data_IF_981695902110
#
_entry.id   IF_981695902110
#
_cell.length_a   1.000
_cell.length_b   1.000
_cell.length_c   1.000
_cell.angle_alpha   90.00
_cell.angle_beta   90.00
_cell.angle_gamma   90.00
#
_symmetry.space_group_name_H-M   'P 1'
#
loop_
_entity.id
_entity.type
_entity.pdbx_description
1 polymer ?
#
# COMPACT_ATOMS: atom_id res chain seq x y z
N UNK A 1 -12.46 10.83 21.32
CA UNK A 1 -12.36 12.31 20.29
C UNK A 1 -11.02 12.04 19.34
N UNK A 2 -12.27 11.63 18.09
CA UNK A 2 -11.32 11.20 16.96
C UNK A 2 -9.90 12.49 16.71
N UNK A 3 -8.44 12.12 16.78
CA UNK A 3 -7.79 13.20 16.66
C UNK A 3 -7.24 13.73 15.33
N UNK A 4 -8.16 14.43 14.65
CA UNK A 4 -7.89 14.53 13.04
C UNK A 4 -6.58 15.37 12.86
N UNK A 5 -5.30 15.51 13.76
CA UNK A 5 -4.40 16.13 13.69
C UNK A 5 -3.28 14.68 13.68
N UNK A 6 -3.67 13.57 13.94
CA UNK A 6 -2.46 12.88 13.70
C UNK A 6 -2.69 12.14 12.34
N UNK A 7 -2.92 13.16 11.08
CA UNK A 7 -3.16 12.13 9.58
C UNK A 7 -2.42 13.34 9.05
N UNK A 8 -2.08 14.68 9.42
CA UNK A 8 -1.96 15.98 8.98
C UNK A 8 -0.03 16.28 9.00
N UNK A 9 0.89 14.61 9.74
CA UNK A 9 2.27 15.00 9.26
C UNK A 9 3.02 14.08 8.36
N UNK A 10 3.83 14.38 8.17
CA UNK A 10 4.90 14.08 7.06
C UNK A 10 5.62 12.73 7.70
N UNK A 11 5.12 12.63 9.17
CA UNK A 11 6.12 11.74 9.89
C UNK A 11 5.89 9.85 10.02
N UNK A 12 6.10 9.01 9.14
CA UNK A 12 5.59 8.34 8.72
C UNK A 12 5.58 7.02 10.31
N UNK A 13 6.30 8.01 11.39
CA UNK A 13 6.12 6.94 12.31
C UNK A 13 4.89 7.13 13.45
N UNK A 14 4.52 8.48 13.17
CA UNK A 14 3.34 8.90 13.59
C UNK A 14 1.84 8.73 13.36
N UNK A 15 1.99 8.10 11.84
CA UNK A 15 0.81 7.86 11.38
C UNK A 15 -0.05 7.15 11.45
N UNK A 16 -1.73 6.96 11.64
CA UNK A 16 -2.19 5.26 11.86
C UNK A 16 -2.25 4.73 10.75
N UNK A 17 -2.47 3.56 11.17
CA UNK A 17 -2.20 2.53 9.59
C UNK A 17 -3.46 2.60 8.54
N UNK A 18 -4.30 3.02 9.13
CA UNK A 18 -5.29 3.54 8.08
C UNK A 18 -5.00 4.95 7.15
N UNK A 19 -3.72 5.24 7.05
CA UNK A 19 -3.49 6.40 6.92
C UNK A 19 -2.43 5.72 5.87
N UNK A 20 -1.26 4.79 6.14
CA UNK A 20 -0.48 3.90 5.27
C UNK A 20 -1.35 3.21 4.32
N UNK A 21 -2.53 2.25 4.81
CA UNK A 21 -3.34 1.87 3.65
C UNK A 21 -3.68 2.94 2.36
N UNK A 22 -4.39 3.93 2.83
CA UNK A 22 -4.53 4.67 2.17
C UNK A 22 -3.71 5.14 0.89
N UNK A 23 -2.25 5.26 1.56
CA UNK A 23 -0.81 5.44 1.08
C UNK A 23 -0.77 4.58 -0.33
N UNK A 24 -1.08 3.35 0.24
CA UNK A 24 -0.58 1.80 -0.07
C UNK A 24 -1.73 1.97 -1.35
N UNK A 25 -3.15 2.11 -1.24
CA UNK A 25 -4.05 2.10 -2.36
C UNK A 25 -3.39 3.50 -3.60
N UNK A 26 -3.44 4.39 -3.09
CA UNK A 26 -3.03 5.25 -3.83
C UNK A 26 -1.36 5.22 -4.42
N UNK A 27 -1.03 4.42 -4.40
CA UNK A 27 0.14 3.52 -4.97
C UNK A 27 -0.04 2.55 -6.11
N UNK A 28 -1.24 2.16 -6.57
CA UNK A 28 -2.09 1.08 -7.01
C UNK A 28 -1.59 1.93 -8.36
N UNK A 29 -1.92 3.42 -9.20
CA UNK A 29 -2.03 3.63 -9.93
C UNK A 29 -0.07 3.90 -10.49
N UNK A 30 0.52 3.86 -9.94
CA UNK A 30 2.06 3.78 -9.59
C UNK A 30 2.69 2.61 -9.93
N UNK A 31 1.54 1.33 -9.77
CA UNK A 31 2.30 0.12 -10.24
C UNK A 31 1.68 -0.19 -11.36
N UNK A 32 0.68 0.40 -11.92
CA UNK A 32 0.35 0.08 -12.97
C UNK A 32 1.17 0.99 -14.61
N UNK A 33 1.75 2.40 -13.66
CA UNK A 33 2.77 3.12 -14.59
C UNK A 33 4.12 1.71 -14.11
N UNK A 34 4.58 1.48 -13.48
CA UNK A 34 5.47 0.42 -13.26
C UNK A 34 5.43 -0.40 -14.62
N UNK A 35 4.44 -1.49 -14.41
CA UNK A 35 4.28 -2.64 -15.37
C UNK A 35 4.21 -2.06 -17.40
N UNK A 36 3.45 -0.57 -17.15
CA UNK A 36 3.28 -0.15 -18.40
C UNK A 36 4.89 0.24 -18.88
N UNK A 37 5.64 0.95 -17.86
CA UNK A 37 7.42 1.31 -18.50
C UNK A 37 8.33 -0.14 -18.74
N UNK A 38 8.08 -1.58 -17.72
CA UNK A 38 8.59 -2.73 -17.89
C UNK A 38 8.28 -3.33 -19.56
N UNK A 39 7.18 -3.25 -19.43
CA UNK A 39 6.27 -3.57 -21.07
C UNK A 39 6.80 -2.69 -21.98
N UNK A 40 7.21 -1.32 -22.25
CA UNK A 40 7.66 -0.54 -23.11
C UNK A 40 9.37 -1.06 -23.37
N UNK A 41 10.33 -1.50 -22.20
CA UNK A 41 11.26 -1.63 -22.21
C UNK A 41 11.82 -2.94 -22.33
N UNK A 42 11.27 -3.94 -21.67
CA UNK A 42 11.74 -5.27 -21.86
C UNK A 42 11.47 -5.67 -23.31
N UNK A 43 10.89 -5.60 -24.36
CA UNK A 43 10.60 -6.11 -25.21
C UNK A 43 9.57 -7.96 -25.27
N UNK A 44 9.69 -8.39 -24.10
CA UNK A 44 9.73 -9.71 -24.14
C UNK A 44 8.32 -9.68 -22.81
N UNK A 45 7.36 -9.96 -23.41
CA UNK A 45 5.69 -9.81 -22.90
C UNK A 45 6.09 -11.14 -21.79
N UNK A 46 7.02 -12.55 -21.94
CA UNK A 46 6.71 -13.07 -20.71
C UNK A 46 8.03 -12.87 -19.58
N UNK A 47 8.59 -11.80 -19.86
CA UNK A 47 8.93 -11.05 -18.53
C UNK A 47 8.06 -10.55 -17.79
N UNK A 48 7.71 -9.79 -19.08
CA UNK A 48 6.97 -8.27 -18.33
C UNK A 48 5.48 -8.90 -17.61
N UNK A 49 5.12 -10.34 -17.94
CA UNK A 49 4.11 -11.00 -17.43
C UNK A 49 4.64 -11.38 -16.16
N UNK A 50 5.44 -12.06 -15.63
CA UNK A 50 6.36 -12.36 -14.72
C UNK A 50 6.27 -11.30 -13.67
N UNK A 51 6.85 -10.09 -13.60
CA UNK A 51 7.44 -9.05 -13.25
C UNK A 51 6.01 -8.62 -12.84
N UNK A 52 4.87 -8.38 -13.30
CA UNK A 52 3.79 -8.05 -13.56
C UNK A 52 2.82 -8.82 -12.07
N UNK A 53 3.18 -9.92 -12.45
CA UNK A 53 2.36 -10.61 -11.42
C UNK A 53 3.47 -10.82 -10.11
N UNK A 54 4.68 -10.64 -10.02
CA UNK A 54 5.37 -10.78 -8.75
C UNK A 54 5.05 -9.47 -8.04
N UNK A 55 5.12 -8.22 -9.07
CA UNK A 55 4.68 -7.00 -8.30
C UNK A 55 3.30 -6.82 -7.40
N UNK A 56 2.01 -7.61 -8.67
CA UNK A 56 0.68 -7.71 -7.45
C UNK A 56 0.54 -8.55 -6.92
N UNK A 57 1.62 -9.17 -6.27
CA UNK A 57 1.33 -10.54 -4.85
C UNK A 57 1.59 -9.58 -3.87
N UNK A 58 3.35 -8.72 -4.31
CA UNK A 58 3.73 -7.91 -3.39
C UNK A 58 2.68 -7.04 -2.60
N UNK A 59 2.32 -6.42 -4.03
CA UNK A 59 1.52 -5.41 -3.53
C UNK A 59 0.32 -5.87 -2.81
N UNK A 60 -0.40 -7.32 -3.25
CA UNK A 60 -1.99 -7.61 -2.33
C UNK A 60 -1.02 -7.79 -0.71
N UNK A 61 0.08 -8.38 -0.57
CA UNK A 61 0.47 -8.69 0.83
C UNK A 61 1.12 -7.63 1.22
N UNK A 62 1.23 -6.43 1.19
CA UNK A 62 0.86 -5.10 1.75
C UNK A 62 0.04 -4.71 2.16
N UNK A 63 -1.09 -4.55 0.86
CA UNK A 63 -2.65 -4.22 1.48
C UNK A 63 -2.58 -5.13 2.55
N UNK A 64 -2.76 -6.40 2.43
CA UNK A 64 -3.23 -7.10 3.71
C UNK A 64 -2.65 -6.97 5.08
N UNK A 65 -1.29 -6.83 4.91
CA UNK A 65 -0.64 -6.62 5.83
C UNK A 65 -0.75 -5.11 6.40
N UNK A 66 -1.17 -4.02 6.17
CA UNK A 66 -1.54 -3.40 6.42
C UNK A 66 -3.17 -2.71 7.00
N UNK A 67 -3.81 -3.49 6.08
CA UNK A 67 -5.31 -3.86 6.57
C UNK A 67 -5.16 -4.61 7.89
N UNK A 68 -4.39 -5.74 8.32
CA UNK A 68 -4.82 -6.36 9.37
C UNK A 68 -3.92 -5.67 10.55
N UNK A 69 -3.45 -4.69 10.30
CA UNK A 69 -2.81 -4.11 11.40
C UNK A 69 -3.66 -2.89 11.58
N UNK A 70 -4.07 -2.29 10.80
CA UNK A 70 -5.21 -0.94 10.85
C UNK A 70 -6.37 -1.45 11.84
N UNK A 71 -7.18 -3.11 11.34
CA UNK A 71 -7.77 -3.31 12.80
C UNK A 71 -6.90 -3.92 14.08
N UNK A 72 -6.30 -4.14 14.34
CA UNK A 72 -5.35 -4.21 15.71
C UNK A 72 -5.37 -2.90 15.91
N UNK A 73 -4.94 -1.73 15.46
CA UNK A 73 -4.86 -0.44 16.36
C UNK A 73 -6.45 -0.15 16.45
N UNK A 74 -7.42 -0.49 15.84
CA UNK A 74 -8.70 -0.02 16.09
C UNK A 74 -9.25 -0.81 17.34
N UNK A 75 -9.26 -1.83 17.63
CA UNK A 75 -9.67 -2.97 18.97
C UNK A 75 -8.96 -2.41 20.02
N UNK A 76 -7.60 -1.86 19.93
CA UNK A 76 -6.46 -0.98 20.75
C UNK A 76 -7.21 0.09 21.85
N UNK A 77 -7.39 0.54 20.75
CA UNK A 77 -8.17 2.03 20.77
C UNK A 77 -9.65 2.26 21.36
N UNK A 78 -10.41 1.25 21.43
CA UNK A 78 -11.98 1.07 22.01
C UNK A 78 -11.85 0.18 23.47
N UNK A 79 -10.36 -0.03 23.84
CA UNK A 79 -9.99 -0.66 25.14
C UNK A 79 -9.93 0.18 26.01
N UNK A 80 -9.41 1.75 25.78
CA UNK A 80 -9.39 2.62 26.47
C UNK A 80 -10.10 3.67 26.47
#
# INVERSE_FOLDING_TARGET
MENKNKDRGFNYWAMSYRGKLRRTLWMFPFGVLAIALIAWTSGSVLITVILAVFLTIIWALQVAYTYFMAQREKHDGDNQ
#
